data_IF_450398114785
#
_entry.id   IF_450398114785
#
_cell.length_a   1.000
_cell.length_b   1.000
_cell.length_c   1.000
_cell.angle_alpha   90.00
_cell.angle_beta   90.00
_cell.angle_gamma   90.00
#
_symmetry.space_group_name_H-M   'P 1'
#
loop_
_entity.id
_entity.type
_entity.pdbx_description
1 polymer ?
#
# COMPACT_ATOMS: atom_id res chain seq x y z
N UNK A 1 -19.59 -0.45 0.88
CA UNK A 1 -18.70 -0.32 -0.11
C UNK A 1 -17.30 0.23 0.62
N UNK A 2 -17.47 1.24 1.04
CA UNK A 2 -15.99 1.86 2.39
C UNK A 2 -15.08 0.91 2.46
N UNK A 3 -15.51 -0.12 3.06
CA UNK A 3 -14.20 -1.33 3.35
C UNK A 3 -13.30 -1.64 2.17
N UNK A 4 -14.00 -1.61 0.92
CA UNK A 4 -13.59 -1.93 -0.25
C UNK A 4 -12.82 -0.45 -0.54
N UNK A 5 -13.05 0.35 -0.25
CA UNK A 5 -11.99 1.55 -1.28
C UNK A 5 -10.84 1.62 -0.23
N UNK A 6 -11.17 1.67 1.39
CA UNK A 6 -9.96 1.44 2.03
C UNK A 6 -9.28 0.49 2.14
N UNK A 7 -9.44 -0.84 1.84
CA UNK A 7 -8.22 -1.67 1.46
C UNK A 7 -8.20 -1.90 0.06
N UNK A 8 -8.80 -0.97 -0.81
CA UNK A 8 -7.86 -0.70 -2.07
C UNK A 8 -6.74 0.52 -1.99
N UNK A 9 -7.16 0.97 -1.64
CA UNK A 9 -6.19 2.35 -1.01
C UNK A 9 -4.91 1.73 -0.56
N UNK A 10 -5.42 1.06 0.94
CA UNK A 10 -4.68 -0.16 1.89
C UNK A 10 -3.54 -1.02 0.82
N UNK A 11 -4.19 -1.60 -0.02
CA UNK A 11 -3.26 -2.04 -0.95
C UNK A 11 -2.58 -1.61 -1.68
N UNK A 12 -2.85 -0.43 -2.05
CA UNK A 12 -1.92 0.39 -3.24
C UNK A 12 -0.39 0.87 -2.38
N UNK A 13 -0.86 1.34 -0.94
CA UNK A 13 -0.22 2.41 -0.06
C UNK A 13 0.96 0.83 -0.09
N UNK A 14 0.47 -0.34 0.13
CA UNK A 14 1.77 -1.62 0.03
C UNK A 14 2.59 -1.91 -0.91
N UNK A 15 2.22 -1.13 -2.40
CA UNK A 15 3.30 -1.26 -3.17
C UNK A 15 3.71 -0.06 -3.51
N UNK A 16 3.41 1.73 -3.31
CA UNK A 16 4.04 2.50 -3.25
C UNK A 16 3.09 3.44 -2.24
N UNK A 17 4.09 3.85 -0.80
CA UNK A 17 3.19 4.14 0.31
C UNK A 17 2.90 5.62 0.05
N UNK A 18 3.59 6.85 -0.40
CA UNK A 18 2.98 8.35 -0.48
C UNK A 18 1.88 8.33 -1.92
N UNK A 19 1.62 7.37 -2.74
CA UNK A 19 0.80 7.55 -4.26
C UNK A 19 -0.87 7.80 -3.77
N UNK A 20 -1.13 6.59 -2.88
CA UNK A 20 -2.40 6.75 -2.21
C UNK A 20 -2.83 8.15 -1.23
N UNK A 21 -1.81 8.55 -0.60
CA UNK A 21 -1.85 9.23 0.51
C UNK A 21 -2.04 11.44 -0.37
N UNK A 22 -1.03 10.96 -1.62
CA UNK A 22 -1.00 12.16 -2.27
C UNK A 22 -2.26 12.45 -3.14
N UNK A 23 -2.90 11.36 -3.80
CA UNK A 23 -3.78 11.52 -4.96
C UNK A 23 -5.08 11.77 -4.39
N UNK A 24 -5.28 10.66 -3.08
CA UNK A 24 -6.12 11.26 -2.47
C UNK A 24 -6.62 12.33 -1.52
N UNK A 25 -5.40 13.07 -1.09
CA UNK A 25 -5.85 14.51 -0.71
C UNK A 25 -6.04 15.13 -2.25
N UNK A 26 -5.38 15.23 -3.32
CA UNK A 26 -5.24 15.68 -4.26
C UNK A 26 -6.95 16.22 -4.91
N UNK A 27 -7.24 14.62 -4.25
CA UNK A 27 -9.06 14.23 -4.89
C UNK A 27 -10.02 15.08 -4.50
N UNK A 28 -9.62 14.91 -2.82
CA UNK A 28 -10.51 16.10 -1.71
C UNK A 28 -10.64 17.44 -2.03
N UNK A 29 -9.11 17.94 -2.65
CA UNK A 29 -8.89 19.40 -2.80
C UNK A 29 -9.17 19.93 -4.05
N UNK A 30 -9.22 19.18 -5.18
CA UNK A 30 -9.68 19.84 -6.38
C UNK A 30 -10.71 19.17 -7.22
N UNK A 31 -11.36 18.11 -6.92
CA UNK A 31 -12.86 17.68 -6.95
C UNK A 31 -13.76 17.39 -5.99
N UNK A 32 -14.76 16.85 -6.58
CA UNK A 32 -15.95 16.30 -6.06
C UNK A 32 -15.50 14.79 -5.33
N UNK A 33 -14.56 14.10 -6.19
CA UNK A 33 -14.87 12.88 -6.34
C UNK A 33 -14.57 11.97 -4.90
N UNK A 34 -13.91 12.76 -4.21
CA UNK A 34 -13.68 12.17 -2.83
C UNK A 34 -13.47 13.22 -1.88
N UNK A 35 -14.29 13.08 -0.77
CA UNK A 35 -14.11 14.23 0.27
C UNK A 35 -14.17 13.55 1.60
N UNK A 36 -12.90 14.28 2.36
CA UNK A 36 -12.13 13.23 3.29
C UNK A 36 -13.12 14.19 4.50
N UNK A 37 -13.20 13.25 5.74
CA UNK A 37 -13.78 13.36 6.79
C UNK A 37 -12.95 14.74 7.41
N UNK A 38 -13.76 15.17 8.24
CA UNK A 38 -12.80 16.46 9.52
C UNK A 38 -11.37 15.42 9.99
N UNK A 39 -11.11 14.19 10.53
CA UNK A 39 -10.02 13.76 11.20
C UNK A 39 -9.25 13.57 9.97
N UNK A 40 -9.39 13.77 8.88
CA UNK A 40 -8.57 13.22 7.72
C UNK A 40 -7.90 13.89 6.37
N UNK A 41 -8.97 15.49 6.74
CA UNK A 41 -9.22 16.59 5.84
C UNK A 41 -7.46 17.54 6.17
N UNK A 42 -6.72 16.93 7.17
CA UNK A 42 -5.12 17.22 7.04
C UNK A 42 -4.44 17.16 5.82
N UNK A 43 -5.29 15.50 5.10
CA UNK A 43 -4.23 15.27 4.29
C UNK A 43 -4.72 16.30 2.61
N UNK A 44 -5.10 17.16 2.65
CA UNK A 44 -5.65 18.26 1.20
C UNK A 44 -4.70 19.74 1.64
N UNK A 45 -4.08 20.03 2.86
CA UNK A 45 -3.49 20.90 3.38
C UNK A 45 -2.53 21.00 2.46
N UNK A 46 -1.75 22.39 2.20
CA UNK A 46 -0.52 22.58 1.19
C UNK A 46 0.41 21.50 1.76
N UNK A 47 1.06 21.84 3.04
CA UNK A 47 2.08 20.97 3.59
C UNK A 47 1.80 19.37 3.52
N UNK A 48 0.72 18.93 3.61
CA UNK A 48 0.71 17.32 3.10
C UNK A 48 0.63 17.25 2.03
N UNK A 49 0.13 17.58 0.91
CA UNK A 49 0.38 17.50 -0.41
C UNK A 49 1.54 18.21 -0.74
N UNK A 50 2.48 19.21 -0.13
CA UNK A 50 4.01 19.26 -0.80
C UNK A 50 4.68 18.00 -0.32
N UNK A 51 4.57 17.32 0.78
CA UNK A 51 5.38 16.26 1.54
C UNK A 51 5.17 14.85 0.68
N UNK A 52 3.92 14.78 1.09
CA UNK A 52 3.36 13.50 -0.08
C UNK A 52 4.36 13.21 -1.54
N UNK A 53 3.58 14.72 -1.92
CA UNK A 53 4.39 14.58 -3.23
C UNK A 53 5.73 14.86 -3.77
N UNK A 54 6.55 15.24 -2.75
CA UNK A 54 8.03 15.03 -2.99
C UNK A 54 8.55 13.56 -2.67
N UNK A 55 7.82 13.35 -1.30
CA UNK A 55 8.37 11.71 -1.10
C UNK A 55 7.83 10.89 -1.81
N UNK A 56 6.53 10.90 -2.77
CA UNK A 56 6.38 10.07 -3.51
C UNK A 56 7.57 10.58 -4.82
N UNK A 57 7.81 11.39 -5.34
CA UNK A 57 8.64 11.54 -6.45
C UNK A 57 10.12 10.77 -6.07
N UNK A 58 10.38 10.88 -4.58
CA UNK A 58 11.68 10.34 -4.06
C UNK A 58 11.64 9.17 -4.15
N UNK A 59 9.92 8.23 -4.13
CA UNK A 59 10.15 6.81 -3.73
C UNK A 59 10.04 6.19 -5.19
N UNK A 60 9.39 6.85 -6.15
CA UNK A 60 9.21 6.43 -7.28
C UNK A 60 10.70 6.51 -8.18
N UNK A 61 11.59 7.39 -7.75
CA UNK A 61 13.16 7.80 -8.43
C UNK A 61 14.49 6.50 -7.82
N UNK A 62 14.16 6.35 -6.39
CA UNK A 62 14.77 5.43 -5.26
C UNK A 62 14.33 4.54 -5.83
N UNK A 63 13.64 3.53 -6.27
CA UNK A 63 13.56 2.16 -6.50
C UNK A 63 13.73 1.86 -8.10
N UNK A 64 14.54 2.69 -8.63
CA UNK A 64 14.65 2.45 -10.28
C UNK A 64 15.81 2.42 -10.25
N UNK A 65 16.90 2.65 -9.01
CA UNK A 65 18.18 2.56 -8.52
C UNK A 65 18.60 1.59 -8.32
N UNK A 66 19.40 0.14 -8.69
CA UNK A 66 19.85 -0.63 -7.91
C UNK A 66 20.55 -0.52 -6.95
N UNK A 67 20.50 -1.25 -5.51
CA UNK A 67 20.79 -0.69 -4.49
C UNK A 67 20.43 -0.02 -3.03
N UNK A 68 19.79 1.37 -4.26
CA UNK A 68 19.25 1.96 -3.54
C UNK A 68 17.42 1.82 -3.25
N UNK A 69 17.13 0.74 -3.76
CA UNK A 69 16.21 0.30 -3.82
C UNK A 69 16.16 -0.60 -2.91
N UNK A 70 16.85 -1.38 -2.36
CA UNK A 70 17.20 -2.11 -1.66
C UNK A 70 17.25 -1.41 -0.16
N UNK A 71 17.53 -0.51 0.34
CA UNK A 71 17.75 0.47 1.26
C UNK A 71 16.22 1.50 1.61
N UNK A 72 15.83 1.60 0.08
CA UNK A 72 14.34 2.48 0.33
C UNK A 72 13.56 1.47 1.06
N UNK A 73 13.33 0.08 0.31
CA UNK A 73 12.32 -0.84 0.64
C UNK A 73 12.56 -1.43 2.70
N UNK A 74 13.78 -1.58 2.67
CA UNK A 74 13.63 -1.81 3.94
C UNK A 74 13.55 -0.64 4.88
N UNK A 75 13.08 1.30 4.49
CA UNK A 75 12.86 1.70 5.38
C UNK A 75 11.05 1.67 5.11
N UNK A 76 10.79 1.33 3.93
CA UNK A 76 9.48 1.09 3.41
C UNK A 76 8.93 -0.26 4.27
N UNK A 77 9.32 -0.98 4.56
CA UNK A 77 8.97 -1.91 5.74
C UNK A 77 8.04 -1.63 7.00
N UNK A 78 8.27 0.09 7.31
CA UNK A 78 7.84 1.15 8.62
C UNK A 78 6.68 1.52 7.62
N UNK A 79 7.03 2.56 6.71
CA UNK A 79 6.45 3.74 5.97
C UNK A 79 5.32 2.72 5.55
N UNK A 80 5.21 2.15 4.40
CA UNK A 80 4.07 1.56 4.01
C UNK A 80 2.82 1.20 4.45
N UNK A 81 3.28 0.32 5.85
CA UNK A 81 2.19 0.05 6.61
C UNK A 81 1.54 1.16 7.26
N UNK A 82 2.79 1.82 7.97
CA UNK A 82 1.72 2.98 8.22
C UNK A 82 0.70 4.37 7.68
N UNK A 83 1.73 4.30 6.36
CA UNK A 83 0.36 4.50 5.12
C UNK A 83 -0.59 3.87 4.62
N UNK A 84 -0.39 3.14 4.62
CA UNK A 84 -1.87 1.87 4.22
C UNK A 84 -2.58 2.07 5.46
N UNK A 85 -2.61 2.23 7.29
CA UNK A 85 -3.26 2.61 8.27
C UNK A 85 -4.03 4.20 7.68
N UNK A 86 -3.03 4.79 7.14
CA UNK A 86 -3.76 6.10 6.76
C UNK A 86 -4.67 6.12 5.56
N UNK A 87 -4.07 5.62 4.77
CA UNK A 87 -4.91 5.54 3.28
C UNK A 87 -6.29 4.91 3.47
N UNK A 88 -7.23 3.90 4.72
CA UNK A 88 -7.54 3.00 4.90
C UNK A 88 -8.46 3.71 5.39
N UNK A 89 -8.29 4.19 6.64
CA UNK A 89 -8.86 5.06 7.69
C UNK A 89 -9.37 6.25 6.86
N UNK A 90 -8.84 7.35 5.78
CA UNK A 90 -9.84 8.04 5.03
C UNK A 90 -10.41 7.76 4.38
N UNK A 91 -10.20 6.27 3.94
CA UNK A 91 -10.95 5.65 2.56
C UNK A 91 -12.10 5.00 2.97
N UNK A 92 -12.03 4.47 4.18
CA UNK A 92 -13.05 3.37 5.06
C UNK A 92 -14.01 4.29 5.97
N UNK A 93 -13.94 5.96 6.14
CA UNK A 93 -14.59 6.76 7.31
C UNK A 93 -15.60 7.72 6.35
N UNK A 94 -16.94 7.09 6.58
CA UNK A 94 -17.63 8.25 6.10
C UNK A 94 -18.27 9.09 6.86
N UNK A 95 -18.42 8.54 8.36
CA UNK A 95 -19.22 9.29 9.39
C UNK A 95 -17.61 10.12 9.88
N UNK A 96 -19.06 11.38 10.49
CA UNK A 96 -17.89 12.17 11.21
C UNK A 96 -18.05 11.56 12.57
N UNK A 97 -16.42 11.13 13.05
CA UNK A 97 -16.20 11.19 14.11
C UNK A 97 -15.60 12.23 14.85
N UNK A 98 -16.41 13.16 14.89
CA UNK A 98 -15.71 14.36 16.27
C UNK A 98 -14.39 13.59 16.99
N UNK A 99 -13.85 13.52 16.42
CA UNK A 99 -12.56 13.14 17.84
C UNK A 99 -11.95 14.38 18.97
N UNK A 100 -12.74 14.99 19.41
CA UNK A 100 -12.69 16.16 20.25
C UNK A 100 -11.52 15.37 21.44
N UNK A 101 -11.57 14.11 21.57
CA UNK A 101 -10.50 13.46 22.50
C UNK A 101 -9.70 12.33 21.98
N UNK A 102 -8.21 12.42 22.31
CA UNK A 102 -7.36 10.93 21.55
C UNK A 102 -7.80 9.71 22.46
N UNK A 103 -8.72 9.56 23.62
CA UNK A 103 -9.12 8.49 24.18
C UNK A 103 -9.91 8.02 23.74
N UNK A 104 -10.93 8.72 22.70
CA UNK A 104 -12.35 8.17 21.98
C UNK A 104 -12.05 7.26 20.96
N UNK A 105 -10.82 7.39 20.51
CA UNK A 105 -10.12 6.86 19.23
C UNK A 105 -10.11 5.18 19.77
N UNK A 106 -9.30 4.97 21.07
CA UNK A 106 -9.50 3.01 21.31
C UNK A 106 -10.60 2.84 21.97
N UNK A 107 -11.23 3.52 22.42
CA UNK A 107 -12.81 3.55 22.96
C UNK A 107 -14.01 3.09 21.81
N UNK A 108 -14.20 3.85 20.84
CA UNK A 108 -15.00 3.86 19.93
C UNK A 108 -14.40 2.76 18.63
N UNK A 109 -13.33 2.29 18.75
CA UNK A 109 -12.61 1.01 17.56
C UNK A 109 -12.52 1.76 16.34
N UNK A 110 -12.23 3.32 16.27
CA UNK A 110 -11.71 3.98 15.07
C UNK A 110 -10.36 3.68 14.68
N UNK A 111 -9.46 2.60 16.04
CA UNK A 111 -8.17 2.11 15.10
C UNK A 111 -8.59 0.97 14.47
N UNK A 112 -9.02 0.11 14.68
CA UNK A 112 -9.89 -1.18 13.80
C UNK A 112 -9.35 -0.72 12.07
N UNK A 113 -9.97 0.24 11.80
CA UNK A 113 -9.68 0.15 10.02
C UNK A 113 -8.22 0.50 9.73
N UNK A 114 -7.46 1.59 10.39
CA UNK A 114 -6.08 1.74 10.55
C UNK A 114 -5.56 0.24 10.79
N UNK A 115 -5.41 -0.51 11.84
CA UNK A 115 -4.65 -1.47 12.06
C UNK A 115 -4.99 -2.77 10.56
N UNK A 116 -6.53 -2.75 10.23
CA UNK A 116 -6.38 -3.50 9.12
C UNK A 116 -5.80 -2.82 8.16
N UNK A 117 -5.76 -2.02 7.91
CA UNK A 117 -4.98 -0.75 6.59
C UNK A 117 -3.31 -1.48 6.32
N UNK A 118 -2.58 -1.14 8.03
CA UNK A 118 -1.64 -1.59 8.39
C UNK A 118 -1.37 -3.13 7.59
N UNK A 119 -2.11 -4.13 8.14
CA UNK A 119 -2.09 -5.26 8.27
C UNK A 119 -1.90 -5.95 6.26
N UNK A 120 -2.82 -4.92 5.34
CA UNK A 120 -3.35 -5.16 4.15
C UNK A 120 -1.77 -4.58 3.39
N UNK A 121 -1.34 -3.33 3.52
CA UNK A 121 -0.13 -2.87 3.40
C UNK A 121 1.19 -3.90 3.47
N UNK A 122 1.40 -4.05 4.67
CA UNK A 122 2.36 -4.56 5.11
C UNK A 122 2.63 -5.87 4.73
N UNK A 123 1.14 -6.91 4.14
CA UNK A 123 1.19 -8.17 3.53
C UNK A 123 1.50 -7.55 1.81
N UNK A 124 1.49 -6.52 0.83
CA UNK A 124 1.61 -5.95 -0.19
C UNK A 124 2.62 -6.12 -0.44
N UNK A 125 3.55 -5.54 0.56
CA UNK A 125 4.90 -5.18 0.61
C UNK A 125 5.82 -6.39 0.84
N UNK A 126 5.49 -7.09 1.87
CA UNK A 126 6.43 -7.84 2.01
C UNK A 126 6.23 -9.03 0.52
N UNK A 127 5.06 -9.21 0.00
CA UNK A 127 4.81 -10.29 -1.20
C UNK A 127 6.16 -9.68 -2.20
N UNK A 128 5.91 -8.30 -2.45
CA UNK A 128 6.94 -7.83 -3.29
C UNK A 128 8.45 -7.55 -3.13
N UNK A 129 8.65 -7.55 -1.53
CA UNK A 129 10.22 -7.85 -0.70
C UNK A 129 10.63 -9.45 -1.25
N UNK A 130 9.45 -10.15 -0.75
CA UNK A 130 9.84 -11.41 -1.28
C UNK A 130 10.31 -11.86 -2.82
N UNK A 131 10.21 -11.23 -3.82
CA UNK A 131 10.41 -11.67 -5.08
C UNK A 131 11.31 -10.44 -5.87
N UNK A 132 11.63 -9.73 -4.85
CA UNK A 132 12.98 -8.88 -5.88
C UNK A 132 13.93 -9.01 -5.45
N UNK A 133 14.81 -10.28 -4.55
CA UNK A 133 15.67 -10.72 -4.47
C UNK A 133 16.63 -11.72 -5.94
N UNK A 134 14.81 -12.27 -5.88
CA UNK A 134 15.19 -13.62 -6.86
C UNK A 134 14.85 -12.87 -8.42
N UNK A 135 14.15 -11.96 -8.54
CA UNK A 135 14.49 -11.31 -10.00
C UNK A 135 15.55 -10.40 -10.04
N UNK A 136 16.17 -9.65 -8.77
CA UNK A 136 17.27 -8.99 -9.16
C UNK A 136 18.63 -10.07 -9.02
N UNK A 137 18.46 -11.20 -8.66
CA UNK A 137 20.07 -11.73 -9.05
C UNK A 137 19.98 -12.55 -10.22
N UNK A 138 18.75 -12.75 -11.21
CA UNK A 138 18.44 -13.08 -11.93
C UNK A 138 18.76 -11.95 -13.27
N UNK A 139 18.61 -10.81 -13.21
CA UNK A 139 18.62 -9.96 -14.07
C UNK A 139 19.98 -8.97 -14.12
N UNK A 140 21.19 -9.57 -12.87
CA UNK A 140 21.96 -8.69 -12.31
C UNK A 140 21.68 -7.09 -12.26
N UNK A 141 20.50 -7.54 -11.36
CA UNK A 141 19.61 -5.89 -10.88
C UNK A 141 18.70 -5.14 -12.23
N UNK A 142 18.61 -5.58 -13.39
CA UNK A 142 17.94 -5.26 -14.66
C UNK A 142 16.49 -5.08 -14.24
N UNK A 143 16.19 -6.16 -12.88
CA UNK A 143 14.75 -6.33 -12.83
C UNK A 143 14.24 -5.31 -12.21
N UNK A 144 14.98 -4.20 -11.20
CA UNK A 144 14.20 -3.43 -10.46
C UNK A 144 13.58 -1.70 -10.96
N UNK A 145 14.39 -1.61 -11.88
CA UNK A 145 13.61 -0.57 -13.15
C UNK A 145 12.08 -0.98 -13.54
N UNK A 146 11.97 -1.77 -14.05
CA UNK A 146 10.71 -2.90 -14.41
C UNK A 146 9.75 -2.84 -13.60
N UNK A 147 9.99 -3.81 -12.50
CA UNK A 147 9.29 -3.78 -11.53
C UNK A 147 8.89 -2.88 -10.71
N UNK A 148 9.51 -1.79 -10.35
CA UNK A 148 9.10 -0.99 -10.11
C UNK A 148 8.38 -0.19 -10.48
N UNK A 149 8.19 -0.12 -12.15
CA UNK A 149 7.04 0.72 -12.52
C UNK A 149 5.56 0.36 -12.78
N UNK A 150 5.97 -1.47 -13.07
CA UNK A 150 4.92 -2.53 -12.75
C UNK A 150 3.94 -1.29 -11.10
N UNK A 151 4.65 -2.08 -10.50
CA UNK A 151 4.10 -1.64 -8.83
C UNK A 151 3.51 -0.39 -8.48
N UNK A 152 4.47 0.60 -9.48
CA UNK A 152 3.74 2.50 -9.41
C UNK A 152 2.42 2.27 -10.28
N UNK A 153 2.27 1.65 -11.42
CA UNK A 153 1.31 1.36 -12.31
C UNK A 153 -0.08 0.95 -11.86
N UNK A 154 0.40 -0.13 -11.13
CA UNK A 154 -0.38 -0.84 -10.10
C UNK A 154 -0.92 -0.27 -9.24
N UNK A 155 -0.23 0.10 -8.50
CA UNK A 155 -0.30 1.18 -7.30
C UNK A 155 -1.42 2.09 -7.59
N UNK A 156 -0.86 2.87 -8.83
CA UNK A 156 -2.34 3.44 -9.75
C UNK A 156 -3.36 2.92 -10.52
N UNK A 157 -3.48 1.94 -10.26
CA UNK A 157 -4.51 1.76 -10.70
C UNK A 157 -5.08 0.83 -10.18
N UNK A 158 -4.83 0.34 -8.61
CA UNK A 158 -5.78 0.44 -7.74
C UNK A 158 -6.24 1.40 -6.97
N UNK A 159 -5.65 2.89 -7.06
CA UNK A 159 -6.26 3.84 -6.57
C UNK A 159 -7.53 3.83 -7.22
N UNK A 160 -7.44 4.25 -8.33
CA UNK A 160 -8.27 4.39 -9.57
C UNK A 160 -9.77 3.37 -9.33
N UNK A 161 -9.67 2.21 -9.09
CA UNK A 161 -10.41 0.93 -9.06
C UNK A 161 -11.12 1.13 -7.98
N UNK A 162 -10.32 1.64 -6.86
CA UNK A 162 -10.45 1.66 -5.46
C UNK A 162 -11.59 2.88 -5.08
N UNK A 163 -11.42 4.19 -6.22
CA UNK A 163 -12.26 4.88 -6.24
C UNK A 163 -13.98 4.66 -7.30
N UNK A 164 -13.45 4.77 -8.08
CA UNK A 164 -14.64 4.43 -9.28
C UNK A 164 -15.45 3.30 -9.29
N UNK A 165 -14.34 2.16 -8.56
CA UNK A 165 -14.97 0.59 -9.00
C UNK A 165 -14.64 -0.50 -8.14
N UNK A 166 -15.30 0.40 -6.57
CA UNK A 166 -14.23 -0.74 -5.69
C UNK A 166 -14.94 -2.22 -5.21
N UNK A 167 -15.68 -2.70 -6.43
CA UNK A 167 -15.86 -3.96 -6.32
C UNK A 167 -14.97 -4.82 -6.83
N UNK A 168 -14.49 -4.26 -8.38
CA UNK A 168 -13.38 -4.70 -8.86
C UNK A 168 -11.72 -4.37 -8.11
N UNK A 169 -11.89 -3.33 -7.51
CA UNK A 169 -10.74 -3.01 -6.28
C UNK A 169 -10.65 -4.54 -5.81
N UNK A 170 -11.53 -4.58 -4.66
CA UNK A 170 -11.53 -5.65 -3.98
C UNK A 170 -11.56 -7.27 -4.71
N UNK A 171 -11.51 -7.59 -5.48
CA UNK A 171 -11.36 -8.61 -6.83
C UNK A 171 -10.25 -9.03 -6.63
N UNK A 172 -9.55 -7.61 -7.10
CA UNK A 172 -7.82 -7.68 -7.61
C UNK A 172 -7.37 -8.12 -6.45
N UNK A 173 -7.72 -7.59 -5.43
CA UNK A 173 -6.76 -7.55 -3.97
C UNK A 173 -6.75 -9.18 -3.71
N UNK A 174 -8.33 -9.40 -3.96
CA UNK A 174 -8.66 -10.99 -3.44
C UNK A 174 -7.38 -12.03 -4.35
N UNK A 175 -7.43 -11.88 -5.75
CA UNK A 175 -6.31 -11.78 -6.62
C UNK A 175 -4.96 -12.39 -6.35
N UNK A 176 -4.52 -11.23 -5.90
CA UNK A 176 -3.36 -10.58 -5.80
C UNK A 176 -2.58 -11.75 -4.52
N UNK A 177 -3.83 -11.76 -3.23
CA UNK A 177 -3.28 -12.11 -2.28
C UNK A 177 -3.37 -13.99 -2.40
N UNK A 178 -4.20 -14.22 -3.08
CA UNK A 178 -4.51 -15.98 -4.01
C UNK A 178 -3.44 -15.68 -3.99
N UNK A 179 -2.65 -15.13 -5.43
CA UNK A 179 -1.65 -15.64 -6.02
C UNK A 179 0.05 -15.48 -5.08
N UNK A 180 -0.32 -14.28 -4.12
CA UNK A 180 0.96 -14.46 -3.07
C UNK A 180 1.00 -15.59 -2.22
N UNK A 181 -0.36 -16.26 -1.77
CA UNK A 181 -0.43 -17.32 -0.73
C UNK A 181 0.20 -18.86 -1.83
N UNK A 182 -0.04 -18.95 -2.74
CA UNK A 182 -0.31 -19.55 -3.62
C UNK A 182 1.42 -20.08 -3.83
N UNK A 183 2.08 -19.08 -4.39
CA UNK A 183 3.38 -18.82 -4.48
C UNK A 183 4.52 -19.31 -3.27
N UNK A 184 4.09 -18.31 -1.92
CA UNK A 184 4.87 -18.75 -1.05
C UNK A 184 4.55 -20.68 -0.56
N UNK A 185 3.32 -20.80 -0.76
CA UNK A 185 3.59 -22.53 -0.43
C UNK A 185 3.78 -23.09 -1.43
N UNK A 186 4.32 -22.52 -2.58
CA UNK A 186 5.08 -23.33 -3.57
C UNK A 186 6.76 -23.26 -3.47
N UNK A 187 6.96 -21.97 -2.97
CA UNK A 187 8.56 -21.93 -2.62
C UNK A 187 8.32 -22.69 -0.96
N UNK A 188 7.86 -22.84 -0.24
CA UNK A 188 8.15 -23.23 1.25
C UNK A 188 8.17 -24.71 0.54
N UNK A 189 7.08 -25.17 -0.21
CA UNK A 189 7.19 -26.77 -0.88
C UNK A 189 8.69 -27.20 -1.31
N UNK A 190 8.83 -26.69 -2.58
CA UNK A 190 10.20 -27.07 -2.95
C UNK A 190 11.50 -27.31 -1.91
N UNK A 191 11.77 -25.95 -1.06
CA UNK A 191 12.38 -25.92 -0.03
C UNK A 191 12.58 -27.17 0.49
N UNK A 192 11.23 -27.37 1.38
CA UNK A 192 11.29 -28.66 2.01
C UNK A 192 11.83 -29.88 1.24
N UNK A 193 10.98 -30.00 -0.24
CA UNK A 193 12.02 -31.17 -0.76
C UNK A 193 13.24 -31.48 -1.24
N UNK A 194 14.13 -30.26 -0.97
CA UNK A 194 15.25 -30.09 -1.32
C UNK A 194 16.23 -30.75 -0.11
N UNK A 195 15.54 -30.38 1.17
CA UNK A 195 16.30 -30.64 2.30
C UNK A 195 15.91 -32.30 3.23
N UNK A 196 15.43 -33.38 2.11
CA UNK A 196 15.30 -34.27 2.45
C UNK A 196 16.13 -35.07 1.90
N UNK A 197 17.36 -35.97 2.37
CA UNK A 197 18.16 -36.38 1.70
C UNK A 197 17.37 -37.64 1.14
N UNK A 198 17.51 -38.18 -0.12
CA UNK A 198 17.31 -39.46 -0.23
C UNK A 198 18.11 -40.55 1.09
N UNK A 199 16.81 -40.85 2.05
CA UNK A 199 17.62 -42.43 2.48
C UNK A 199 17.21 -43.50 1.45
#
# INVERSE_FOLDING_TARGET
MEFLVGSGLAAAAGLNAWMPLFLVGLADRFTDVIQLPATWAWLSSDVALWITGILLVVEIVADKVPAIDSVNDALQTVIRPASGGIAFGAGSSSGTLSLDDPASILADGAWIPIAVGIAIALGMHLLKAALRPVANVATFGLAAPLLSTVEDVSAFTLILLAVFVPILAGLLIVALVWIAVTMLRRARRRARAVSEPAA
#
